data_IF_262550541188
#
_entry.id   IF_262550541188
#
_cell.length_a   1.000
_cell.length_b   1.000
_cell.length_c   1.000
_cell.angle_alpha   90.00
_cell.angle_beta   90.00
_cell.angle_gamma   90.00
#
_symmetry.space_group_name_H-M   'P 1'
#
loop_
_entity.id
_entity.type
_entity.pdbx_description
1 polymer ?
#
# COMPACT_ATOMS: atom_id res chain seq x y z
N UNK A 1 4.65 1.62 3.52
CA UNK A 1 3.59 1.71 2.33
C UNK A 1 4.25 1.86 1.33
N UNK A 2 3.15 0.79 0.25
CA UNK A 2 3.25 0.89 -0.83
C UNK A 2 3.20 2.31 -1.77
N UNK A 3 3.75 2.46 -2.62
CA UNK A 3 3.35 3.20 -3.94
C UNK A 3 3.14 2.93 -5.06
N UNK A 4 2.04 3.32 -5.66
CA UNK A 4 1.12 2.79 -6.78
C UNK A 4 1.88 3.91 -8.47
N UNK A 5 2.13 3.15 -9.13
CA UNK A 5 2.10 2.93 -10.46
C UNK A 5 1.17 3.98 -11.17
N UNK A 6 1.42 4.92 -11.94
CA UNK A 6 1.09 6.53 -12.34
C UNK A 6 -0.08 5.32 -13.31
N UNK A 7 0.16 4.78 -13.85
CA UNK A 7 -0.49 3.52 -15.02
C UNK A 7 -1.65 2.84 -14.61
N UNK A 8 -1.73 2.65 -12.88
CA UNK A 8 -2.40 1.65 -12.24
C UNK A 8 -3.60 3.00 -11.98
N UNK A 9 -3.66 3.92 -11.85
CA UNK A 9 -4.17 5.06 -11.14
C UNK A 9 -4.65 5.64 -12.59
N UNK A 10 -4.17 5.34 -13.46
CA UNK A 10 -5.01 5.81 -14.91
C UNK A 10 -6.11 4.51 -15.53
N UNK A 11 -5.97 3.40 -15.24
CA UNK A 11 -6.46 2.30 -15.64
C UNK A 11 -7.48 2.26 -14.83
N UNK A 12 -7.56 2.93 -13.32
CA UNK A 12 -8.76 2.75 -12.25
C UNK A 12 -9.75 3.53 -12.76
N UNK A 13 -9.70 4.38 -13.20
CA UNK A 13 -10.35 5.35 -13.84
C UNK A 13 -10.87 5.17 -15.06
N UNK A 14 -10.25 4.38 -16.06
CA UNK A 14 -10.99 3.91 -17.12
C UNK A 14 -10.49 4.72 -18.52
N UNK A 15 -9.35 5.54 -18.31
CA UNK A 15 -8.39 5.61 -19.10
C UNK A 15 -7.71 4.33 -20.16
N UNK A 16 -8.63 4.68 -21.19
CA UNK A 16 -7.99 3.78 -22.32
C UNK A 16 -6.89 4.30 -23.46
N UNK A 17 -6.64 5.23 -22.91
CA UNK A 17 -5.39 6.01 -23.60
C UNK A 17 -4.15 5.75 -23.22
N UNK A 18 -3.63 5.06 -22.30
CA UNK A 18 -2.19 3.95 -22.21
C UNK A 18 -2.55 2.75 -22.68
N UNK A 19 -2.51 2.61 -24.42
CA UNK A 19 -2.75 1.40 -24.95
C UNK A 19 -3.09 0.06 -24.29
N UNK A 20 -4.26 0.04 -24.69
CA UNK A 20 -5.08 -1.56 -23.88
C UNK A 20 -5.01 -2.14 -22.94
N UNK A 21 -4.35 -1.50 -21.82
CA UNK A 21 -4.60 -1.35 -20.57
C UNK A 21 -5.72 -2.29 -20.02
N UNK A 22 -6.29 -3.64 -20.18
CA UNK A 22 -7.28 -4.00 -19.05
C UNK A 22 -7.65 -3.28 -17.52
N UNK A 23 -9.14 -2.92 -17.23
CA UNK A 23 -9.18 -2.47 -16.51
C UNK A 23 -8.59 -3.34 -15.39
N UNK A 24 -8.02 -2.86 -14.03
CA UNK A 24 -8.36 -3.50 -13.02
C UNK A 24 -9.29 -3.96 -11.98
N UNK A 25 -9.95 -5.22 -11.84
CA UNK A 25 -10.74 -5.69 -10.88
C UNK A 25 -10.26 -6.03 -9.69
N UNK A 26 -9.61 -5.12 -9.01
CA UNK A 26 -8.80 -5.87 -7.27
C UNK A 26 -9.35 -6.84 -6.99
N UNK A 27 -10.66 -6.72 -7.06
CA UNK A 27 -11.09 -7.82 -5.83
C UNK A 27 -11.52 -8.75 -6.36
N UNK A 28 -11.87 -9.19 -8.06
CA UNK A 28 -11.96 -10.12 -9.00
C UNK A 28 -10.86 -10.48 -9.51
N UNK A 29 -10.22 -9.74 -9.98
CA UNK A 29 -8.90 -10.11 -10.68
C UNK A 29 -7.93 -11.09 -10.17
N UNK A 30 -6.69 -12.07 -10.80
CA UNK A 30 -5.52 -12.70 -10.12
C UNK A 30 -5.13 -11.67 -9.56
N UNK A 31 -4.52 -10.76 -8.66
CA UNK A 31 -3.80 -9.73 -7.80
C UNK A 31 -2.52 -10.71 -7.67
N UNK A 32 -1.49 -10.89 -8.11
CA UNK A 32 -0.21 -11.23 -7.28
C UNK A 32 0.63 -10.22 -6.34
N UNK A 33 1.37 -10.79 -5.90
CA UNK A 33 2.84 -9.58 -4.96
C UNK A 33 4.28 -10.79 -5.35
N UNK A 34 4.83 -10.19 -6.28
CA UNK A 34 6.24 -10.80 -6.71
C UNK A 34 7.16 -9.94 -6.07
N UNK A 35 8.66 -10.82 -6.02
CA UNK A 35 9.44 -10.10 -4.79
C UNK A 35 10.78 -10.00 -6.48
N UNK A 36 11.35 -9.19 -6.10
CA UNK A 36 11.85 -8.20 -7.16
C UNK A 36 13.84 -8.02 -6.45
N UNK A 37 14.18 -8.20 -7.28
CA UNK A 37 16.07 -7.74 -6.35
C UNK A 37 16.15 -6.20 -6.54
N UNK A 38 17.46 -6.45 -6.47
CA UNK A 38 18.05 -4.73 -6.21
C UNK A 38 18.38 -4.31 -7.40
N UNK A 39 18.76 -4.90 -8.64
CA UNK A 39 18.87 -4.57 -9.72
C UNK A 39 17.96 -4.34 -10.92
N UNK A 40 16.85 -4.02 -9.77
CA UNK A 40 15.38 -3.25 -10.60
C UNK A 40 15.83 -1.83 -10.20
N UNK A 41 15.49 -1.21 -10.74
CA UNK A 41 15.16 0.41 -11.14
C UNK A 41 13.76 0.91 -11.18
N UNK A 42 13.44 1.09 -9.99
CA UNK A 42 11.94 1.68 -10.12
C UNK A 42 11.36 2.87 -11.47
N UNK A 43 10.05 2.68 -12.18
CA UNK A 43 9.92 3.94 -12.60
C UNK A 43 8.85 4.34 -12.68
N UNK A 44 8.11 4.69 -11.78
CA UNK A 44 6.50 4.31 -11.22
C UNK A 44 5.61 5.71 -12.32
N UNK A 45 6.40 6.13 -12.88
CA UNK A 45 6.02 6.97 -14.44
C UNK A 45 6.03 6.13 -15.59
N UNK A 46 6.67 5.66 -15.92
CA UNK A 46 7.32 5.10 -17.21
C UNK A 46 6.87 3.39 -17.37
N UNK A 47 7.45 2.70 -16.21
CA UNK A 47 6.66 1.44 -16.16
C UNK A 47 5.24 0.93 -15.95
N UNK A 48 5.06 0.15 -16.40
CA UNK A 48 3.25 -0.26 -16.94
C UNK A 48 2.50 -1.45 -16.82
N UNK A 49 3.77 -2.42 -17.07
CA UNK A 49 3.33 -3.87 -17.36
C UNK A 49 4.48 -4.59 -16.41
N UNK A 50 4.44 -6.05 -16.22
CA UNK A 50 4.87 -6.82 -15.81
C UNK A 50 6.27 -7.13 -16.71
N UNK A 51 6.19 -7.08 -17.79
CA UNK A 51 7.44 -6.96 -18.61
C UNK A 51 8.31 -6.16 -18.13
N UNK A 52 8.39 -4.63 -17.67
CA UNK A 52 8.98 -4.28 -17.61
C UNK A 52 9.87 -4.47 -16.32
N UNK A 53 9.25 -5.56 -15.50
CA UNK A 53 9.63 -5.81 -14.08
C UNK A 53 10.54 -7.51 -13.91
N UNK A 54 9.86 -7.97 -14.69
CA UNK A 54 10.22 -9.46 -14.91
C UNK A 54 11.45 -10.26 -14.66
N UNK A 55 12.52 -9.44 -15.65
CA UNK A 55 13.57 -9.63 -15.87
C UNK A 55 14.82 -9.68 -14.60
N UNK A 56 13.77 -8.60 -13.62
CA UNK A 56 14.30 -8.84 -11.95
C UNK A 56 13.57 -9.73 -11.12
N UNK A 57 12.90 -10.50 -11.62
CA UNK A 57 11.90 -11.07 -10.26
C UNK A 57 13.37 -12.11 -9.70
N UNK A 58 13.15 -11.95 -8.44
CA UNK A 58 13.56 -13.06 -7.53
C UNK A 58 13.44 -14.86 -8.41
N UNK A 59 14.76 -15.54 -7.90
CA UNK A 59 14.19 -16.88 -8.02
C UNK A 59 15.45 -17.62 -6.38
N UNK A 60 15.02 -18.67 -6.42
CA UNK A 60 15.67 -19.06 -5.18
C UNK A 60 14.52 -19.98 -4.78
N UNK A 61 15.13 -21.44 -3.65
CA UNK A 61 14.51 -22.39 -3.37
C UNK A 61 13.22 -21.17 -2.45
N UNK A 62 11.96 -22.26 -2.54
CA UNK A 62 10.92 -21.96 -1.69
C UNK A 62 10.51 -20.94 -2.60
N UNK A 63 10.85 -20.14 -3.11
CA UNK A 63 10.11 -19.33 -4.10
C UNK A 63 9.31 -19.70 -5.50
N UNK A 64 8.25 -19.14 -5.62
CA UNK A 64 7.59 -19.67 -7.00
C UNK A 64 7.52 -18.70 -7.90
N UNK A 65 8.10 -19.12 -9.27
CA UNK A 65 8.08 -17.53 -10.38
C UNK A 65 6.66 -17.04 -10.70
N UNK A 66 6.72 -15.63 -10.80
CA UNK A 66 5.49 -15.02 -10.77
C UNK A 66 4.71 -14.31 -9.47
N UNK A 67 5.87 -14.73 -8.13
CA UNK A 67 4.91 -14.64 -6.81
C UNK A 67 3.57 -15.23 -6.56
N UNK A 68 3.09 -14.89 -5.37
CA UNK A 68 1.94 -15.65 -4.48
C UNK A 68 0.68 -14.53 -4.88
N UNK A 69 -0.19 -15.26 -4.97
CA UNK A 69 -1.74 -14.73 -5.40
C UNK A 69 -2.27 -13.82 -4.01
N UNK A 70 -2.70 -13.01 -4.09
CA UNK A 70 -3.19 -11.91 -2.97
C UNK A 70 -4.15 -12.73 -2.43
N UNK A 71 -4.42 -13.35 -1.45
CA UNK A 71 -5.62 -13.79 -0.65
C UNK A 71 -6.54 -12.44 0.20
N UNK A 72 -8.00 -12.78 0.37
CA UNK A 72 -8.78 -11.64 1.29
C UNK A 72 -8.60 -9.95 1.23
N UNK A 73 -8.49 -9.87 -0.31
CA UNK A 73 -8.38 -8.85 -1.06
C UNK A 73 -9.51 -7.93 -0.50
N UNK A 74 -9.20 -6.61 -0.27
CA UNK A 74 -10.30 -5.60 0.21
C UNK A 74 -10.19 -4.05 -0.31
N UNK A 75 -11.45 -3.31 -0.43
CA UNK A 75 -10.96 -2.14 -1.56
C UNK A 75 -12.13 -1.47 -0.64
N UNK A 76 -11.53 -0.21 0.01
CA UNK A 76 -12.43 0.70 0.76
C UNK A 76 -12.12 1.69 0.10
N UNK A 77 -13.22 2.32 -0.53
CA UNK A 77 -13.47 3.83 -0.40
C UNK A 77 -14.03 4.43 0.42
N UNK A 78 -13.16 5.42 1.34
CA UNK A 78 -13.81 6.14 2.52
C UNK A 78 -13.89 7.69 2.52
N UNK A 79 -15.13 8.68 2.64
CA UNK A 79 -15.17 9.32 2.49
C UNK A 79 -15.03 10.17 4.24
N UNK A 80 -14.42 11.84 4.76
CA UNK A 80 -13.70 11.85 5.85
C UNK A 80 -14.77 11.58 6.78
N UNK A 81 -16.22 11.29 6.71
CA UNK A 81 -17.09 11.84 7.26
C UNK A 81 -17.58 9.75 8.08
N UNK A 82 -17.33 8.94 7.07
CA UNK A 82 -18.23 7.64 7.74
C UNK A 82 -17.52 6.89 8.52
N UNK A 83 -16.05 6.72 8.90
CA UNK A 83 -15.50 5.65 9.25
C UNK A 83 -14.50 6.09 10.11
N UNK A 84 -13.84 6.29 10.05
CA UNK A 84 -12.66 7.35 10.92
C UNK A 84 -13.49 7.58 12.65
N UNK A 85 -12.93 6.89 13.73
CA UNK A 85 -13.30 7.14 14.81
C UNK A 85 -13.15 8.50 15.09
N UNK A 86 -14.17 9.39 16.20
CA UNK A 86 -13.84 10.74 16.54
C UNK A 86 -12.72 10.48 17.10
N UNK A 87 -11.99 11.37 17.43
CA UNK A 87 -10.53 11.76 18.25
C UNK A 87 -11.38 12.08 19.61
N UNK A 88 -10.70 11.21 20.75
CA UNK A 88 -10.85 11.14 22.21
C UNK A 88 -9.69 11.86 22.79
N UNK A 89 -9.64 12.87 23.92
CA UNK A 89 -8.12 12.88 24.76
C UNK A 89 -8.25 11.70 25.61
N UNK A 90 -7.29 11.98 26.39
CA UNK A 90 -7.02 10.93 27.30
C UNK A 90 -7.13 9.42 26.93
N UNK A 91 -6.85 9.30 25.62
CA UNK A 91 -7.06 7.77 24.92
C UNK A 91 -5.84 7.26 24.50
N UNK A 92 -5.94 6.23 24.39
CA UNK A 92 -4.39 5.39 23.69
C UNK A 92 -4.64 5.18 22.63
N UNK A 93 -3.90 5.35 21.55
CA UNK A 93 -3.96 5.34 20.09
C UNK A 93 -2.54 4.66 19.72
N UNK A 94 -2.61 3.16 19.11
CA UNK A 94 -1.62 3.10 17.90
C UNK A 94 -1.01 3.60 16.85
N UNK A 95 -0.01 3.36 16.67
CA UNK A 95 0.63 4.07 15.00
C UNK A 95 -0.20 3.14 13.84
N UNK A 96 -0.17 4.12 12.90
CA UNK A 96 -1.17 3.39 11.73
C UNK A 96 -3.17 3.81 12.27
N UNK A 97 -3.43 4.37 13.62
CA UNK A 97 -4.67 4.37 13.71
C UNK A 97 -5.09 5.95 13.12
N UNK A 98 -6.40 6.01 12.36
CA UNK A 98 -6.94 7.00 11.78
C UNK A 98 -8.01 7.47 12.61
N UNK A 99 -7.83 8.61 12.73
CA UNK A 99 -8.85 9.45 13.56
C UNK A 99 -9.36 10.47 12.57
N UNK A 100 -10.66 11.00 12.82
CA UNK A 100 -11.50 12.87 12.64
C UNK A 100 -11.81 13.50 14.00
N UNK A 101 -10.76 14.88 13.70
CA UNK A 101 -11.11 15.80 14.64
C UNK A 101 -12.74 15.79 15.00
N UNK A 102 -13.09 16.05 16.82
CA UNK A 102 -14.78 15.51 17.11
C UNK A 102 -15.40 17.32 16.58
N UNK A 103 -14.65 18.22 16.34
CA UNK A 103 -15.25 19.69 15.83
C UNK A 103 -15.62 19.19 14.32
N UNK A 104 -15.17 17.98 13.62
CA UNK A 104 -15.15 18.18 12.31
C UNK A 104 -14.34 19.16 11.52
N UNK A 105 -13.17 18.82 10.84
CA UNK A 105 -12.65 20.00 9.69
C UNK A 105 -12.36 19.88 8.59
N UNK A 106 -13.31 18.29 8.08
CA UNK A 106 -13.00 17.92 6.91
C UNK A 106 -12.24 16.90 6.28
N UNK A 107 -11.20 17.22 7.68
CA UNK A 107 -9.64 16.43 7.33
C UNK A 107 -9.75 15.41 7.80
N UNK A 108 -8.83 13.85 7.94
CA UNK A 108 -8.47 12.81 8.11
C UNK A 108 -6.68 12.58 8.86
N UNK A 109 -6.78 12.33 10.08
CA UNK A 109 -5.31 12.17 10.70
C UNK A 109 -5.16 10.77 10.95
N UNK A 110 -3.92 10.89 10.83
CA UNK A 110 -3.20 9.10 11.14
C UNK A 110 -2.52 9.44 12.39
N UNK A 111 -1.99 8.63 13.10
CA UNK A 111 -1.05 8.39 14.22
C UNK A 111 0.01 7.56 13.46
N UNK A 112 1.04 8.79 13.60
CA UNK A 112 2.63 8.38 12.66
C UNK A 112 3.26 7.82 14.52
N UNK A 113 2.74 8.12 15.27
CA UNK A 113 3.39 7.85 16.56
C UNK A 113 2.18 7.37 17.53
N UNK A 114 2.44 6.30 18.02
CA UNK A 114 1.47 5.59 19.58
C UNK A 114 1.93 6.52 20.34
N UNK A 115 1.06 6.32 21.19
CA UNK A 115 0.47 6.58 22.71
C UNK A 115 -0.62 7.09 22.81
N UNK A 116 -0.51 8.16 24.01
CA UNK A 116 -2.19 8.45 24.92
C UNK A 116 -2.17 9.76 24.39
N UNK A 117 -3.36 10.65 23.74
CA UNK A 117 -3.49 11.91 23.97
C UNK A 117 -3.78 12.75 24.48
N UNK A 118 -3.51 13.97 24.75
CA UNK A 118 -3.20 15.21 25.67
C UNK A 118 -5.02 15.12 26.47
N UNK A 119 -4.99 16.04 27.28
CA UNK A 119 -6.30 16.64 27.83
C UNK A 119 -7.46 16.95 26.78
N UNK A 120 -6.77 17.84 25.95
CA UNK A 120 -7.63 18.46 25.05
C UNK A 120 -6.81 18.31 23.66
N UNK A 121 -7.89 18.15 22.53
CA UNK A 121 -7.92 18.29 21.02
C UNK A 121 -7.03 19.26 20.71
N UNK A 122 -6.02 18.61 19.95
CA UNK A 122 -4.87 19.44 19.16
C UNK A 122 -5.43 20.68 18.31
N UNK A 123 -4.50 21.96 18.19
CA UNK A 123 -4.57 22.44 16.60
C UNK A 123 -4.73 21.51 15.57
N UNK A 124 -5.45 20.98 14.87
CA UNK A 124 -5.33 20.12 13.47
C UNK A 124 -5.05 20.95 12.46
N UNK A 125 -3.57 20.64 11.65
CA UNK A 125 -3.09 21.02 10.80
C UNK A 125 -4.05 20.97 9.49
N UNK A 126 -4.47 21.87 8.69
CA UNK A 126 -5.50 21.55 7.28
C UNK A 126 -4.61 21.68 6.08
N UNK A 127 -3.09 21.28 6.15
CA UNK A 127 -2.64 21.10 5.17
C UNK A 127 -1.75 19.84 4.75
N UNK A 128 -1.99 19.09 4.20
CA UNK A 128 -1.86 17.21 3.71
C UNK A 128 -0.64 16.91 4.42
N UNK A 129 0.09 16.22 5.08
CA UNK A 129 1.59 15.93 5.32
C UNK A 129 1.54 16.77 6.51
N UNK A 130 1.85 18.08 6.92
CA UNK A 130 1.69 18.39 8.19
C UNK A 130 0.88 17.51 9.76
N UNK A 131 2.06 17.84 10.49
CA UNK A 131 1.79 17.10 11.81
C UNK A 131 1.35 17.91 13.18
N UNK A 132 0.76 17.21 13.79
CA UNK A 132 0.69 17.48 14.88
C UNK A 132 1.04 16.89 16.03
N UNK A 133 1.22 17.05 17.57
CA UNK A 133 1.64 16.60 19.10
C UNK A 133 0.72 16.82 19.47
N UNK A 134 0.03 15.53 20.17
CA UNK A 134 -1.01 15.54 21.03
C UNK A 134 -0.95 14.41 22.17
N UNK A 135 -0.08 15.17 23.15
CA UNK A 135 0.38 14.15 24.24
C UNK A 135 1.22 13.07 23.72
N UNK A 136 0.88 11.79 23.88
CA UNK A 136 2.30 11.01 23.05
C UNK A 136 2.05 10.61 21.92
N UNK A 137 0.76 10.80 21.01
CA UNK A 137 0.75 10.62 20.21
C UNK A 137 1.07 11.70 19.04
N UNK A 138 1.75 11.34 17.61
CA UNK A 138 1.55 12.41 16.96
C UNK A 138 1.03 12.12 15.26
N UNK A 139 0.22 13.21 15.50
CA UNK A 139 -0.80 12.92 14.10
C UNK A 139 -0.38 13.74 13.20
N UNK A 140 -1.15 12.70 11.83
CA UNK A 140 -0.23 13.45 10.42
C UNK A 140 -1.70 13.87 9.82
N UNK A 141 -1.53 14.99 8.86
CA UNK A 141 -3.20 15.15 7.93
C UNK A 141 -2.84 14.19 6.73
N UNK A 142 -3.61 13.48 6.40
CA UNK A 142 -3.54 12.55 5.17
C UNK A 142 -5.24 12.62 4.30
N UNK A 143 -5.29 13.94 4.22
CA UNK A 143 -6.43 14.65 3.25
C UNK A 143 -7.98 14.25 3.97
N UNK A 144 -8.66 14.29 2.60
CA UNK A 144 -10.20 13.81 3.12
C UNK A 144 -10.65 12.78 2.57
N UNK A 145 -10.16 12.39 1.83
CA UNK A 145 -10.64 10.83 1.64
C UNK A 145 -9.41 9.97 1.45
N UNK A 146 -9.85 8.61 1.35
CA UNK A 146 -9.03 7.44 1.57
C UNK A 146 -9.45 6.24 0.97
N UNK A 147 -8.80 6.38 -0.57
CA UNK A 147 -8.91 4.94 -1.57
C UNK A 147 -7.63 3.86 -0.56
N UNK A 148 -8.10 2.47 -0.31
CA UNK A 148 -7.46 1.68 0.71
C UNK A 148 -7.58 0.83 0.05
N UNK A 149 -6.71 -0.11 -0.59
CA UNK A 149 -6.47 -1.54 -1.23
C UNK A 149 -5.25 -2.11 -0.25
N UNK A 150 -6.33 -3.58 0.30
CA UNK A 150 -5.20 -4.17 1.12
C UNK A 150 -5.54 -5.91 0.73
N UNK A 151 -5.21 -6.81 1.42
CA UNK A 151 -4.66 -8.21 1.26
C UNK A 151 -4.22 -8.74 2.38
N UNK A 152 -4.14 -10.23 2.42
CA UNK A 152 -3.88 -10.79 3.50
C UNK A 152 -2.37 -10.64 3.03
N UNK A 153 -1.32 -10.53 4.28
CA UNK A 153 0.28 -11.04 3.70
C UNK A 153 0.62 -12.01 3.04
N UNK A 154 1.44 -11.58 1.70
CA UNK A 154 1.89 -13.08 1.07
C UNK A 154 3.27 -13.40 2.23
N UNK A 155 3.42 -14.20 1.66
CA UNK A 155 4.31 -15.17 2.37
C UNK A 155 4.95 -16.72 1.76
N UNK A 156 6.62 -16.96 1.53
CA UNK A 156 7.08 -18.22 1.02
C UNK A 156 7.82 -18.63 2.16
N UNK A 157 7.42 -20.16 2.54
CA UNK A 157 8.06 -20.59 3.88
C UNK A 157 9.10 -21.37 2.99
N UNK A 158 9.83 -21.69 3.92
CA UNK A 158 11.32 -22.68 3.96
C UNK A 158 11.64 -22.11 2.22
N UNK A 159 11.46 -20.86 2.56
CA UNK A 159 12.19 -19.67 1.60
C UNK A 159 14.10 -19.54 1.80
N UNK A 160 14.68 -19.64 0.71
CA UNK A 160 16.26 -19.02 0.49
C UNK A 160 16.62 -18.18 -0.51
N UNK A 161 15.90 -16.89 -0.15
CA UNK A 161 15.84 -16.20 -1.20
C UNK A 161 16.28 -14.72 -0.79
N UNK A 162 16.53 -13.75 -1.68
CA UNK A 162 17.19 -12.30 -1.22
C UNK A 162 15.96 -11.44 -2.15
N UNK A 163 15.16 -10.40 -1.55
CA UNK A 163 14.92 -9.38 -2.35
C UNK A 163 14.68 -7.81 -1.95
N UNK A 164 14.73 -7.18 -2.44
CA UNK A 164 14.70 -5.82 -2.23
C UNK A 164 13.30 -4.65 -2.17
N UNK A 165 12.64 -5.04 -3.36
CA UNK A 165 11.26 -4.63 -3.53
C UNK A 165 10.19 -6.04 -3.42
N UNK A 166 8.91 -5.72 -3.33
CA UNK A 166 7.59 -5.86 -3.79
C UNK A 166 6.67 -5.76 -4.99
N UNK A 167 6.67 -6.01 -5.78
CA UNK A 167 5.39 -5.45 -6.76
C UNK A 167 4.06 -5.82 -6.75
N UNK A 168 3.12 -5.48 -6.62
CA UNK A 168 1.54 -5.87 -6.54
C UNK A 168 1.64 -5.65 -8.00
N UNK A 169 0.79 -6.55 -8.70
CA UNK A 169 0.28 -6.46 -10.12
C UNK A 169 -0.93 -7.53 -10.65
N UNK A 170 -1.87 -6.99 -12.02
CA UNK A 170 -2.65 -7.91 -11.74
C UNK A 170 -2.02 -9.30 -13.11
N UNK A 171 -1.88 -10.27 -12.67
CA UNK A 171 -1.88 -11.31 -13.42
C UNK A 171 -2.70 -11.78 -14.31
N UNK A 172 -4.33 -11.77 -13.79
CA UNK A 172 -5.24 -12.05 -14.81
C UNK A 172 -4.98 -12.16 -16.47
N UNK A 173 -4.26 -11.12 -17.14
CA UNK A 173 -4.58 -10.91 -18.76
C UNK A 173 -3.11 -11.76 -19.08
N UNK A 174 -3.20 -12.17 -20.35
CA UNK A 174 -2.42 -13.64 -20.39
C UNK A 174 -0.53 -13.69 -20.71
N UNK A 175 -0.78 -12.68 -20.99
CA UNK A 175 0.69 -12.03 -21.47
C UNK A 175 1.30 -10.97 -20.35
N UNK A 176 2.85 -11.04 -20.33
CA UNK A 176 3.82 -9.69 -19.15
C UNK A 176 3.55 -8.61 -19.52
N UNK A 177 3.51 -8.12 -20.89
CA UNK A 177 3.19 -7.25 -22.12
C UNK A 177 2.00 -6.66 -21.51
N UNK A 178 0.55 -7.25 -20.83
CA UNK A 178 -0.66 -6.68 -21.13
C UNK A 178 -1.07 -7.05 -19.59
N UNK A 179 -0.37 -7.31 -18.11
CA UNK A 179 -0.17 -7.05 -16.69
C UNK A 179 0.15 -5.87 -16.50
N UNK A 180 -0.97 -5.12 -16.17
CA UNK A 180 -1.03 -4.28 -15.64
C UNK A 180 0.06 -4.11 -14.07
N UNK A 181 1.03 -3.49 -14.07
CA UNK A 181 1.58 -3.37 -12.18
C UNK A 181 0.37 -2.06 -11.41
N UNK A 182 0.71 -2.69 -10.13
CA UNK A 182 -0.68 -1.51 -9.45
C UNK A 182 0.38 -0.98 -8.41
N UNK A 183 1.12 -1.73 -7.70
CA UNK A 183 2.12 -0.94 -6.66
C UNK A 183 3.69 -1.65 -6.30
N UNK A 184 4.17 -0.69 -5.79
CA UNK A 184 5.52 -0.77 -5.66
C UNK A 184 5.84 -1.00 -3.73
N UNK A 185 6.34 -1.89 -3.52
CA UNK A 185 6.68 -1.62 -1.69
C UNK A 185 8.16 -1.96 -1.94
N UNK A 186 8.72 -1.07 -1.45
CA UNK A 186 10.22 -0.91 -1.27
C UNK A 186 10.74 -1.10 0.12
N UNK A 187 11.64 -2.29 0.20
CA UNK A 187 11.97 -2.49 1.79
C UNK A 187 12.68 -1.53 2.14
N UNK A 188 13.33 -0.89 1.81
CA UNK A 188 14.66 0.39 2.37
C UNK A 188 15.81 -0.29 1.85
N UNK A 189 15.95 -1.85 2.47
CA UNK A 189 16.99 -2.77 1.74
C UNK A 189 17.21 -4.08 1.49
N UNK A 190 17.77 -4.76 1.01
CA UNK A 190 17.82 -5.99 0.74
C UNK A 190 17.23 -6.92 2.26
N UNK A 191 16.29 -7.49 1.74
CA UNK A 191 15.74 -8.48 3.01
C UNK A 191 16.45 -10.04 2.57
N UNK A 192 16.66 -10.89 3.20
CA UNK A 192 16.84 -12.44 2.99
C UNK A 192 16.19 -13.19 4.11
N UNK A 193 15.84 -14.63 3.44
CA UNK A 193 15.99 -15.32 4.44
C UNK A 193 17.19 -17.06 4.06
N UNK A 194 16.87 -18.11 4.81
CA UNK A 194 17.64 -18.81 4.79
C UNK A 194 17.02 -20.23 5.89
N UNK A 195 16.36 -21.12 4.50
CA UNK A 195 15.68 -21.75 4.96
C UNK A 195 14.19 -21.25 5.60
N UNK A 196 14.10 -20.13 5.53
CA UNK A 196 12.84 -19.32 6.94
C UNK A 196 11.36 -19.07 6.19
N UNK A 197 10.63 -18.44 6.25
CA UNK A 197 9.21 -17.90 5.80
C UNK A 197 10.02 -16.28 5.57
N UNK A 198 9.37 -15.97 4.06
CA UNK A 198 9.93 -14.69 4.03
C UNK A 198 8.07 -14.41 3.91
N UNK A 199 7.91 -13.15 4.53
CA UNK A 199 6.65 -12.34 4.97
C UNK A 199 6.91 -10.87 4.44
N UNK A 200 6.03 -10.78 3.03
CA UNK A 200 5.80 -9.02 2.66
C UNK A 200 4.90 -8.57 3.83
N UNK A 201 5.07 -7.91 4.86
CA UNK A 201 3.87 -7.33 5.59
C UNK A 201 3.41 -5.89 4.89
N UNK A 202 2.05 -6.45 4.01
CA UNK A 202 0.90 -5.05 4.11
C UNK A 202 0.97 -4.54 5.54
N UNK A 203 0.85 -3.15 5.25
CA UNK A 203 0.38 -2.04 6.00
C UNK A 203 -1.53 -2.17 6.33
N UNK A 204 -1.02 -2.36 8.01
CA UNK A 204 -2.85 -2.78 8.60
C UNK A 204 -3.87 -1.67 7.74
N UNK A 205 -3.30 -0.85 7.35
CA UNK A 205 -4.13 0.58 6.15
C UNK A 205 -4.04 0.21 4.90
N UNK A 206 -3.03 -1.21 4.13
CA UNK A 206 -3.48 -1.43 3.50
C UNK A 206 -1.98 -0.89 2.51
N UNK A 207 -1.63 -1.76 1.42
CA UNK A 207 -0.51 -1.37 0.53
C UNK A 207 -0.82 0.24 0.02
N UNK A 208 -1.73 0.51 -0.61
CA UNK A 208 -2.34 1.12 -1.50
C UNK A 208 -3.13 2.12 -0.89
N UNK A 209 -2.66 3.62 -1.00
CA UNK A 209 -3.25 4.70 0.05
C UNK A 209 -3.68 5.83 -1.25
N UNK A 210 -4.30 6.22 -1.71
CA UNK A 210 -5.05 7.67 -2.56
C UNK A 210 -5.25 8.65 -1.28
N UNK A 211 -4.58 9.52 -0.93
CA UNK A 211 -5.16 10.88 -0.46
C UNK A 211 -5.61 12.53 -0.96
N UNK A 212 -6.83 12.52 -1.26
CA UNK A 212 -7.55 13.55 -2.10
C UNK A 212 -6.36 15.11 -1.08
#
# INVERSE_FOLDING_TARGET
MGQFYLSAIANAFGSTSAGNAPNIDFLSDNIYCALVTSSYTPDLAAHDFWNDVVANEVSGTGYTANGALLGSKTFTLTAANSWATTHATTTAYTAGRVVRPSAGNGYLYRATVGGTTGGSAPTWPTTIGLTVTDGGVTWTNIGVAILQLDAADPSWASSTITARYAVIYDRTPASDATRPLIALIDFGSNQSTSNGTFTVQLDALGFGIITS
#
